data_IF_249666156268
#
_entry.id   IF_249666156268
#
_cell.length_a   1.000
_cell.length_b   1.000
_cell.length_c   1.000
_cell.angle_alpha   90.00
_cell.angle_beta   90.00
_cell.angle_gamma   90.00
#
_symmetry.space_group_name_H-M   'P 1'
#
loop_
_entity.id
_entity.type
_entity.pdbx_description
1 polymer ?
#
# COMPACT_ATOMS: atom_id res chain seq x y z
N UNK A 1 11.42 -8.57 8.52
CA UNK A 1 12.08 -9.36 7.55
C UNK A 1 11.02 -9.82 7.46
N UNK A 2 10.67 -10.40 6.18
CA UNK A 2 9.69 -11.10 5.13
C UNK A 2 8.60 -11.86 6.16
N UNK A 3 8.98 -13.14 6.88
CA UNK A 3 8.50 -14.13 8.01
C UNK A 3 7.71 -13.06 8.88
N UNK A 4 8.07 -11.71 9.23
CA UNK A 4 7.14 -10.91 10.40
C UNK A 4 5.99 -10.28 9.46
N UNK A 5 6.15 -9.88 8.31
CA UNK A 5 5.03 -9.14 7.25
C UNK A 5 3.76 -10.70 7.16
N UNK A 6 4.36 -11.27 6.71
CA UNK A 6 3.91 -12.94 6.31
C UNK A 6 3.21 -12.84 7.65
N UNK A 7 3.56 -13.71 8.74
CA UNK A 7 2.75 -13.73 10.35
C UNK A 7 1.69 -12.74 10.29
N UNK A 8 2.07 -11.53 9.96
CA UNK A 8 1.10 -10.29 10.19
C UNK A 8 -0.46 -10.43 9.32
N UNK A 9 0.13 -10.85 7.82
CA UNK A 9 -0.56 -11.00 7.16
C UNK A 9 -1.88 -11.91 7.55
N UNK A 10 -1.07 -13.20 7.68
CA UNK A 10 -1.71 -14.67 8.26
C UNK A 10 -2.74 -14.37 9.64
N UNK A 11 -2.34 -12.99 10.34
CA UNK A 11 -3.07 -12.97 11.47
C UNK A 11 -4.26 -12.56 10.70
N UNK A 12 -4.40 -11.39 9.69
CA UNK A 12 -5.32 -10.65 9.55
C UNK A 12 -6.60 -11.43 8.33
N UNK A 13 -5.98 -12.42 7.83
CA UNK A 13 -6.18 -13.44 7.44
C UNK A 13 -7.33 -14.44 8.07
N UNK A 14 -6.76 -15.00 9.26
CA UNK A 14 -7.31 -16.08 10.29
C UNK A 14 -8.34 -15.63 10.51
N UNK A 15 -7.95 -14.22 11.23
CA UNK A 15 -9.02 -13.37 12.18
C UNK A 15 -10.84 -13.69 11.99
N UNK A 16 -11.74 -13.60 12.70
CA UNK A 16 -12.93 -14.53 13.13
C UNK A 16 -14.13 -13.61 12.17
N UNK A 17 -13.76 -12.14 11.46
CA UNK A 17 -14.18 -10.89 11.11
C UNK A 17 -14.52 -11.86 9.73
N UNK A 18 -15.55 -11.61 9.12
CA UNK A 18 -16.11 -11.89 7.66
C UNK A 18 -15.21 -11.39 6.67
N UNK A 19 -15.20 -12.10 5.86
CA UNK A 19 -14.07 -12.31 4.38
C UNK A 19 -14.54 -10.85 3.91
N UNK A 20 -15.54 -10.98 3.43
CA UNK A 20 -16.77 -9.93 2.53
C UNK A 20 -16.09 -8.62 2.76
N UNK A 21 -16.21 -8.02 4.50
CA UNK A 21 -16.00 -6.94 4.62
C UNK A 21 -14.65 -7.18 5.43
N UNK A 22 -13.99 -8.06 4.96
CA UNK A 22 -12.35 -7.37 5.43
C UNK A 22 -11.19 -7.00 4.09
N UNK A 23 -10.79 -5.55 3.94
CA UNK A 23 -9.74 -4.91 3.07
C UNK A 23 -8.69 -4.87 4.26
N UNK A 24 -7.32 -5.55 3.63
CA UNK A 24 -6.12 -4.89 4.20
C UNK A 24 -5.40 -4.20 3.42
N UNK A 25 -5.11 -2.96 4.34
CA UNK A 25 -4.85 -1.81 3.69
C UNK A 25 -3.05 -1.59 4.03
N UNK A 26 -2.26 -1.87 2.79
CA UNK A 26 -0.60 -1.71 3.28
C UNK A 26 0.01 0.08 2.82
N UNK A 27 0.98 0.38 3.35
CA UNK A 27 1.22 1.64 2.48
C UNK A 27 2.82 1.34 2.90
N UNK A 28 3.66 1.15 1.65
CA UNK A 28 4.97 1.20 1.97
C UNK A 28 5.54 2.65 1.80
N UNK A 29 6.51 2.87 2.92
CA UNK A 29 6.54 4.58 2.87
C UNK A 29 7.54 4.95 2.32
N UNK A 30 7.85 4.49 0.86
CA UNK A 30 9.38 4.89 -0.09
C UNK A 30 9.91 3.42 0.07
N UNK A 31 10.76 3.36 -1.54
CA UNK A 31 11.31 1.98 -2.14
C UNK A 31 12.57 1.98 -1.21
N UNK A 32 12.34 1.88 0.19
CA UNK A 32 13.67 1.68 1.30
C UNK A 32 14.03 0.15 1.44
N UNK A 33 15.21 -0.14 1.40
CA UNK A 33 15.73 -1.32 1.29
C UNK A 33 16.19 -1.46 2.92
N UNK A 34 16.10 -2.26 4.03
CA UNK A 34 16.44 -2.07 5.29
C UNK A 34 17.97 -2.52 5.08
N UNK A 35 18.59 -1.59 6.26
CA UNK A 35 19.90 -2.49 6.32
C UNK A 35 20.13 -4.23 6.41
N UNK A 36 20.68 -4.44 5.54
CA UNK A 36 20.59 -6.14 5.29
C UNK A 36 19.77 -7.12 4.86
N UNK A 37 18.74 -6.32 4.43
CA UNK A 37 17.68 -6.63 3.54
C UNK A 37 18.07 -6.66 2.33
N UNK A 38 17.71 -7.77 0.98
CA UNK A 38 17.80 -7.92 -0.05
C UNK A 38 17.36 -8.08 -1.19
N UNK A 39 15.90 -7.09 -0.48
CA UNK A 39 14.59 -6.88 -1.00
C UNK A 39 14.04 -5.29 -0.45
N UNK A 40 13.56 -4.47 -1.20
CA UNK A 40 12.57 -3.49 -0.64
C UNK A 40 11.14 -4.33 -0.19
N UNK A 41 10.72 -3.10 0.72
CA UNK A 41 9.24 -2.96 1.33
C UNK A 41 8.39 -3.52 0.28
N UNK A 42 8.19 -2.95 -0.58
CA UNK A 42 7.52 -3.11 -1.43
C UNK A 42 7.37 -4.56 -2.49
N UNK A 43 8.50 -4.80 -2.93
CA UNK A 43 9.03 -5.89 -3.22
C UNK A 43 8.34 -7.23 -2.34
N UNK A 44 8.92 -7.18 -1.45
CA UNK A 44 8.85 -8.01 -0.38
C UNK A 44 6.80 -8.20 -0.18
N UNK A 45 6.38 -7.16 -0.24
CA UNK A 45 4.81 -7.42 -0.54
C UNK A 45 4.45 -8.37 -1.71
N UNK A 46 5.00 -7.99 -2.64
CA UNK A 46 4.58 -8.23 -4.12
C UNK A 46 4.79 -9.90 -4.18
N UNK A 47 5.96 -10.35 -3.54
CA UNK A 47 6.35 -11.54 -3.65
C UNK A 47 5.55 -12.60 -2.42
N UNK A 48 5.11 -11.49 -1.40
CA UNK A 48 3.47 -12.17 -0.52
C UNK A 48 2.49 -12.39 -1.38
N UNK A 49 1.65 -11.11 -1.71
CA UNK A 49 0.47 -11.00 -2.10
C UNK A 49 0.04 -11.10 -3.46
N UNK A 50 1.49 -11.64 -4.26
CA UNK A 50 1.40 -12.12 -5.78
C UNK A 50 1.16 -10.52 -6.77
N UNK A 51 1.89 -9.78 -6.35
CA UNK A 51 1.96 -8.50 -7.62
C UNK A 51 3.54 -8.47 -7.55
N UNK A 52 3.76 -7.66 -9.27
CA UNK A 52 5.00 -7.39 -9.48
C UNK A 52 4.62 -6.11 -9.51
N UNK A 53 6.06 -5.03 -8.69
CA UNK A 53 6.48 -3.87 -8.23
C UNK A 53 7.24 -3.18 -9.26
N UNK A 54 6.98 -2.32 -9.83
CA UNK A 54 8.08 -1.44 -10.87
C UNK A 54 8.06 -0.18 -10.02
N UNK A 55 9.25 0.20 -10.03
CA UNK A 55 9.80 1.94 -9.64
C UNK A 55 9.18 2.87 -10.88
N UNK A 56 8.81 2.26 -11.78
CA UNK A 56 8.00 3.11 -12.77
C UNK A 56 6.87 3.13 -12.88
N UNK A 57 6.25 2.13 -12.48
CA UNK A 57 4.23 1.92 -12.42
C UNK A 57 4.02 3.05 -12.15
N UNK A 58 2.99 3.21 -12.58
CA UNK A 58 1.68 4.72 -12.50
C UNK A 58 1.53 5.28 -11.23
N UNK A 59 2.02 6.05 -11.10
CA UNK A 59 1.44 6.40 -9.61
C UNK A 59 1.30 7.85 -9.73
N UNK A 60 -0.10 7.93 -8.75
CA UNK A 60 -0.83 8.89 -8.31
C UNK A 60 -0.94 10.05 -7.54
N UNK A 61 -0.76 11.74 -7.84
CA UNK A 61 -0.86 12.63 -7.15
C UNK A 61 -1.72 12.45 -6.09
N UNK A 62 -1.23 12.53 -4.78
CA UNK A 62 -1.78 13.46 -3.46
C UNK A 62 -1.46 14.51 -3.06
N UNK A 63 -2.46 15.11 -2.17
CA UNK A 63 -2.02 16.02 -0.80
C UNK A 63 -1.07 15.67 0.33
N UNK A 64 0.06 16.33 0.37
CA UNK A 64 0.99 15.54 1.12
C UNK A 64 1.68 16.78 1.67
N UNK A 65 2.11 15.84 3.45
CA UNK A 65 2.50 16.83 4.74
C UNK A 65 4.26 17.28 4.25
N UNK A 66 4.49 18.74 4.88
CA UNK A 66 6.01 18.85 4.48
C UNK A 66 5.81 20.44 3.71
N UNK A 67 7.03 20.86 3.15
CA UNK A 67 7.31 21.86 2.06
C UNK A 67 6.90 21.25 0.69
N UNK A 68 7.18 20.49 0.20
CA UNK A 68 6.95 20.03 -0.68
C UNK A 68 5.43 19.48 -0.46
N UNK A 69 4.65 19.90 -1.21
CA UNK A 69 2.95 19.50 -0.70
C UNK A 69 2.38 18.24 -1.67
N UNK A 70 2.89 17.95 -2.50
CA UNK A 70 2.65 17.25 -3.27
C UNK A 70 3.54 15.52 -3.39
N UNK A 71 2.63 14.65 -3.66
CA UNK A 71 3.54 13.13 -3.20
C UNK A 71 2.66 12.20 -4.14
N UNK A 72 3.48 11.22 -4.65
CA UNK A 72 2.82 10.29 -5.46
C UNK A 72 2.58 8.96 -5.23
N UNK A 73 1.99 8.18 -5.65
CA UNK A 73 1.54 6.72 -4.89
C UNK A 73 1.12 5.58 -6.35
N UNK A 74 1.97 4.85 -6.03
CA UNK A 74 1.58 3.64 -6.60
C UNK A 74 0.76 2.68 -6.09
N UNK A 75 -0.62 2.08 -6.86
CA UNK A 75 -1.36 0.94 -6.34
C UNK A 75 -1.76 0.08 -6.49
N UNK A 76 -1.65 -0.99 -5.77
CA UNK A 76 -1.39 -2.68 -6.10
C UNK A 76 -2.93 -2.98 -5.60
N UNK A 77 -3.50 -3.91 -6.06
CA UNK A 77 -5.23 -4.62 -5.57
C UNK A 77 -5.14 -6.01 -6.09
N UNK A 78 -5.84 -6.68 -4.98
CA UNK A 78 -5.93 -7.82 -5.54
C UNK A 78 -6.90 -8.44 -3.97
N UNK A 79 -6.68 -10.00 -4.41
CA UNK A 79 -6.97 -11.09 -3.02
C UNK A 79 -5.91 -11.73 -3.03
N UNK A 80 -5.96 -12.28 -1.55
CA UNK A 80 -4.86 -13.26 -1.16
C UNK A 80 -5.22 -14.10 -0.98
N UNK A 81 -5.59 -15.32 -1.10
CA UNK A 81 -5.70 -16.52 -1.14
C UNK A 81 -4.97 -17.71 -0.46
N UNK A 82 -5.22 -18.24 0.25
CA UNK A 82 -4.38 -19.08 1.39
C UNK A 82 -5.50 -20.48 1.71
N UNK A 83 -5.23 -21.71 1.27
CA UNK A 83 -5.77 -23.04 1.70
C UNK A 83 -5.37 -23.00 3.05
N UNK A 84 -6.71 -23.29 3.90
CA UNK A 84 -6.38 -23.45 5.39
C UNK A 84 -7.80 -24.76 5.60
N UNK A 85 -6.92 -26.18 6.27
CA UNK A 85 -7.44 -27.01 6.14
C UNK A 85 -8.44 -27.49 4.66
N UNK A 86 -9.73 -27.66 5.08
CA UNK A 86 -10.32 -27.94 3.98
C UNK A 86 -11.09 -26.92 2.90
N UNK A 87 -10.53 -25.39 2.95
CA UNK A 87 -11.13 -24.57 2.91
C UNK A 87 -10.30 -23.35 2.43
N UNK A 88 -10.52 -22.34 1.58
CA UNK A 88 -9.97 -21.55 0.70
C UNK A 88 -10.41 -20.19 2.07
N UNK A 89 -9.48 -19.50 2.26
CA UNK A 89 -9.51 -17.96 3.44
C UNK A 89 -9.34 -17.07 2.15
N UNK A 90 -9.87 -16.14 2.20
CA UNK A 90 -9.73 -14.77 1.43
C UNK A 90 -9.20 -13.54 1.67
N UNK A 91 -8.17 -12.54 1.67
CA UNK A 91 -8.25 -11.67 1.75
C UNK A 91 -8.01 -10.56 0.89
N UNK A 92 -9.26 -9.19 0.44
CA UNK A 92 -8.82 -8.54 -0.31
C UNK A 92 -7.48 -7.53 -0.16
N UNK A 93 -6.86 -6.30 -1.07
CA UNK A 93 -5.75 -6.03 -0.17
C UNK A 93 -6.20 -4.90 -1.39
N UNK A 94 -5.02 -3.90 -0.82
CA UNK A 94 -4.76 -2.11 -1.36
C UNK A 94 -3.14 -2.30 -0.90
N UNK A 95 -2.36 -2.24 -1.36
CA UNK A 95 -0.84 -1.45 -1.19
C UNK A 95 -0.95 -0.49 -1.67
N UNK A 96 -0.14 0.48 -1.11
CA UNK A 96 0.04 1.78 -1.45
C UNK A 96 1.58 2.23 -1.30
N UNK A 97 1.99 2.23 -2.21
CA UNK A 97 3.74 2.62 -2.89
C UNK A 97 3.95 3.72 -2.68
N UNK A 98 4.62 4.62 -1.60
CA UNK A 98 4.78 5.76 -2.02
C UNK A 98 6.11 5.79 -2.90
N UNK A 99 6.13 6.89 -3.72
CA UNK A 99 7.07 7.29 -5.08
C UNK A 99 7.44 8.40 -4.66
N UNK A 100 7.24 9.32 -4.12
CA UNK A 100 7.52 10.86 -3.69
C UNK A 100 7.62 11.16 -5.21
N UNK A 101 7.96 12.94 -5.41
CA UNK A 101 7.68 13.39 -6.70
C UNK A 101 9.02 13.33 -7.13
N UNK A 102 8.71 13.55 -8.61
CA UNK A 102 9.74 13.16 -9.92
C UNK A 102 11.22 13.25 -9.18
N UNK A 103 11.63 14.83 -8.63
CA UNK A 103 12.74 15.40 -8.64
C UNK A 103 13.32 14.47 -7.24
N UNK A 104 12.22 13.36 -6.24
CA UNK A 104 12.64 12.06 -5.23
C UNK A 104 12.85 11.01 -5.46
N UNK A 105 12.61 10.72 -7.19
CA UNK A 105 12.64 9.58 -7.55
C UNK A 105 14.24 9.41 -7.66
N UNK A 106 14.53 7.65 -7.06
CA UNK A 106 15.78 7.30 -7.29
C UNK A 106 16.56 7.60 -5.69
N UNK A 107 16.13 8.91 -5.25
CA UNK A 107 16.57 8.63 -3.80
C UNK A 107 15.97 7.52 -2.93
N UNK A 108 16.77 7.18 -1.78
CA UNK A 108 16.78 5.70 -1.11
C UNK A 108 14.81 6.23 -0.06
N UNK A 109 14.60 7.49 -0.04
CA UNK A 109 14.36 8.02 1.04
C UNK A 109 13.03 8.89 0.08
N UNK A 110 12.51 8.83 -1.36
CA UNK A 110 11.44 9.03 -1.63
C UNK A 110 10.15 8.90 -1.79
N UNK A 111 9.29 10.19 -1.19
CA UNK A 111 7.87 9.85 -0.86
C UNK A 111 7.98 9.96 0.45
N UNK A 112 8.99 9.47 1.35
CA UNK A 112 9.03 9.26 2.76
C UNK A 112 8.73 10.55 3.46
N UNK A 113 7.26 10.66 4.28
CA UNK A 113 6.83 11.83 5.20
C UNK A 113 6.39 11.38 6.20
N UNK A 114 6.80 10.55 6.55
CA UNK A 114 6.00 9.52 7.98
C UNK A 114 5.11 8.99 7.95
N UNK A 115 4.39 8.39 9.23
CA UNK A 115 3.30 7.56 9.07
C UNK A 115 2.31 8.83 9.29
N UNK A 116 2.00 9.75 9.70
CA UNK A 116 0.98 10.70 9.60
C UNK A 116 0.88 11.24 8.39
N UNK A 117 1.86 11.32 7.27
CA UNK A 117 1.49 11.41 6.04
C UNK A 117 0.78 10.19 5.04
N UNK A 118 1.17 9.19 5.89
CA UNK A 118 0.69 7.69 5.32
C UNK A 118 -1.04 7.76 5.40
N UNK A 119 -1.31 8.18 6.66
CA UNK A 119 -2.97 8.81 7.16
C UNK A 119 -3.67 9.41 6.54
N UNK A 120 -3.12 10.41 6.03
CA UNK A 120 -3.53 11.55 5.50
C UNK A 120 -3.91 11.27 4.10
N UNK A 121 -3.09 10.22 3.17
CA UNK A 121 -3.48 9.63 2.03
C UNK A 121 -4.78 9.02 1.68
N UNK A 122 -4.44 7.83 2.75
CA UNK A 122 -5.67 7.06 2.97
C UNK A 122 -7.18 7.28 3.80
N UNK A 123 -6.88 8.51 4.60
CA UNK A 123 -7.92 9.28 5.11
C UNK A 123 -8.65 10.03 4.53
N UNK A 124 -7.84 10.78 3.50
CA UNK A 124 -8.18 11.78 2.48
C UNK A 124 -8.93 10.91 1.14
N UNK A 125 -8.78 10.01 0.87
CA UNK A 125 -8.93 9.18 -0.36
C UNK A 125 -10.81 8.52 0.45
N UNK A 126 -10.70 8.12 1.66
CA UNK A 126 -11.92 7.33 2.43
C UNK A 126 -13.11 8.29 2.30
N UNK A 127 -12.43 9.62 2.83
CA UNK A 127 -13.36 10.94 3.18
C UNK A 127 -14.42 11.41 1.62
N UNK A 128 -13.17 11.18 0.65
CA UNK A 128 -13.90 11.56 -1.03
C UNK A 128 -14.81 10.66 -1.40
N UNK A 129 -14.41 9.48 -0.77
CA UNK A 129 -15.25 8.27 -1.36
C UNK A 129 -16.62 8.17 -0.43
N UNK A 130 -16.26 8.33 0.94
CA UNK A 130 -17.27 8.57 1.57
C UNK A 130 -18.79 9.29 1.42
N UNK A 131 -17.91 10.66 0.86
CA UNK A 131 -18.87 11.65 0.83
C UNK A 131 -19.22 12.03 -0.72
N UNK A 132 -19.11 11.32 -1.52
CA UNK A 132 -19.13 11.32 -2.87
C UNK A 132 -18.11 12.98 -3.62
N UNK A 133 -17.60 13.30 -2.92
CA UNK A 133 -16.84 14.69 -3.16
C UNK A 133 -15.76 14.79 -4.67
N UNK A 134 -15.43 15.71 -5.51
CA UNK A 134 -14.62 15.71 -6.54
C UNK A 134 -13.66 15.07 -6.05
N UNK A 135 -13.23 13.46 -6.62
CA UNK A 135 -12.11 12.64 -6.74
C UNK A 135 -10.67 13.48 -7.03
N UNK A 136 -9.39 12.77 -5.66
CA UNK A 136 -8.23 13.42 -6.16
C UNK A 136 -7.98 12.39 -7.24
N UNK A 137 -6.46 12.46 -8.11
CA UNK A 137 -6.22 11.09 -8.91
C UNK A 137 -5.87 9.90 -8.11
N UNK A 138 -5.21 10.08 -6.63
CA UNK A 138 -5.47 8.80 -6.80
C UNK A 138 -6.83 8.19 -6.18
N UNK A 139 -7.95 8.69 -5.75
CA UNK A 139 -9.12 8.02 -5.83
C UNK A 139 -9.99 7.41 -6.98
N UNK A 140 -8.95 8.01 -8.50
CA UNK A 140 -9.68 7.70 -9.18
C UNK A 140 -9.28 5.90 -9.85
N UNK A 141 -8.46 5.21 -8.81
CA UNK A 141 -7.86 4.32 -9.55
C UNK A 141 -8.47 3.13 -8.33
N UNK A 142 -9.67 4.00 -7.78
CA UNK A 142 -10.48 2.39 -6.56
C UNK A 142 -11.58 2.81 -7.25
N UNK A 143 -12.06 2.72 -8.71
CA UNK A 143 -13.63 3.19 -8.86
C UNK A 143 -13.69 1.82 -9.55
#
# INVERSE_FOLDING_TARGET
TDKELLKTIDSVLLNDYPEENKLLMVVADGVITGSGATASTPEILGQILGFEFDCMDEAYEYKSLGKNTRNYISVYAGVYEKEIGNGTRRLKYMVLVKQGSMAERGSGRAGNRGKRDSQLAIAGMLNRLHYNREPGELDNVVK
#
